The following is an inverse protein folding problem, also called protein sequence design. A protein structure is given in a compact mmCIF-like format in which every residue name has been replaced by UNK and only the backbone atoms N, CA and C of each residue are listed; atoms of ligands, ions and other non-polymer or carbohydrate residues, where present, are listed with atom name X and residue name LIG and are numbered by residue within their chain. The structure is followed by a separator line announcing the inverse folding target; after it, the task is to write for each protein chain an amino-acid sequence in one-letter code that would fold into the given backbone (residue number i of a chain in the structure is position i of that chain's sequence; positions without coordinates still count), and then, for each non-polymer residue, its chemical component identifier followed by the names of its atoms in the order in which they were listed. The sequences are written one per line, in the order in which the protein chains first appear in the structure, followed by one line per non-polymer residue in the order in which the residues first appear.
data_IF_128722610853
#
_entry.id   IF_128722610853
#
_cell.length_a   1.000
_cell.length_b   1.000
_cell.length_c   1.000
_cell.angle_alpha   90.00
_cell.angle_beta   90.00
_cell.angle_gamma   90.00
#
_symmetry.space_group_name_H-M   'P 1'
#
loop_
_entity.id
_entity.type
_entity.pdbx_description
1 polymer ?
#
# COMPACT_ATOMS: atom_id res chain seq x y z
N UNK A 1 -3.21 21.95 -8.38
CA UNK A 1 -2.27 19.77 -7.88
C UNK A 1 -3.25 19.14 -6.46
N UNK A 2 -2.28 20.14 -5.74
CA UNK A 2 -2.60 19.68 -4.42
C UNK A 2 -3.56 19.42 -3.83
N UNK A 3 -4.62 20.72 -3.89
CA UNK A 3 -5.79 20.80 -3.86
C UNK A 3 -7.22 19.60 -4.74
N UNK A 4 -6.62 19.31 -6.07
CA UNK A 4 -7.24 18.56 -6.45
C UNK A 4 -7.24 17.23 -5.20
N UNK A 5 -5.82 16.76 -5.27
CA UNK A 5 -5.26 15.48 -4.58
C UNK A 5 -6.06 15.96 -3.06
N UNK A 6 -5.81 16.79 -2.14
CA UNK A 6 -7.12 17.10 -0.87
C UNK A 6 -8.01 16.74 -1.26
N UNK A 7 -8.71 17.10 -2.00
CA UNK A 7 -10.66 16.77 -2.53
C UNK A 7 -10.71 15.77 -2.49
N UNK A 8 -9.34 14.65 -3.41
CA UNK A 8 -9.69 13.47 -3.66
C UNK A 8 -10.05 12.61 -2.28
N UNK A 9 -8.93 12.99 -1.79
CA UNK A 9 -9.14 12.00 -0.71
C UNK A 9 -9.37 11.83 1.13
N UNK A 10 -9.27 11.18 2.00
CA UNK A 10 -9.55 11.66 3.22
C UNK A 10 -9.08 12.74 3.87
N UNK A 11 -9.21 13.58 4.98
CA UNK A 11 -7.93 14.28 5.53
C UNK A 11 -7.18 13.38 6.30
N UNK A 12 -7.24 12.63 6.85
CA UNK A 12 -5.47 11.87 7.63
C UNK A 12 -5.12 11.31 6.44
N UNK A 13 -5.69 10.40 4.98
CA UNK A 13 -4.61 10.07 3.67
C UNK A 13 -3.88 11.28 3.04
N UNK A 14 -4.52 12.96 2.84
CA UNK A 14 -3.73 13.79 2.04
C UNK A 14 -2.36 14.08 3.19
N UNK A 15 -2.78 14.18 4.44
CA UNK A 15 -2.06 14.36 5.65
C UNK A 15 -0.88 13.15 5.92
N UNK A 16 -0.73 11.82 5.13
CA UNK A 16 -0.12 10.86 5.13
C UNK A 16 0.82 11.01 4.44
N UNK A 17 -0.15 11.53 2.92
CA UNK A 17 0.66 11.42 1.29
C UNK A 17 1.57 12.57 1.60
N UNK A 18 1.24 14.02 2.30
CA UNK A 18 2.05 15.14 2.15
C UNK A 18 3.19 15.03 3.78
N UNK A 19 2.87 13.80 4.69
CA UNK A 19 4.27 13.48 5.34
C UNK A 19 5.26 12.80 4.32
N UNK A 20 4.72 12.13 3.81
CA UNK A 20 5.42 11.36 2.93
C UNK A 20 6.47 12.67 2.02
N UNK A 21 6.20 13.16 1.39
CA UNK A 21 6.78 14.16 0.74
C UNK A 21 7.74 15.32 1.59
N UNK A 22 7.08 15.24 3.17
CA UNK A 22 7.96 15.65 3.85
C UNK A 22 9.38 15.01 4.27
N UNK A 23 8.66 13.89 4.51
CA UNK A 23 10.11 12.72 4.44
C UNK A 23 10.98 12.59 3.42
N UNK A 24 10.55 12.43 2.31
CA UNK A 24 11.51 12.95 0.90
C UNK A 24 12.29 13.64 1.15
N UNK A 25 11.93 15.22 1.55
CA UNK A 25 13.10 16.03 1.47
C UNK A 25 13.85 16.21 2.90
N UNK A 26 13.24 15.80 3.99
CA UNK A 26 14.50 15.41 4.87
C UNK A 26 14.99 14.75 4.58
N UNK A 27 14.68 13.34 3.70
CA UNK A 27 15.87 11.99 3.21
C UNK A 27 16.95 13.23 2.45
N UNK A 28 16.36 13.88 1.47
CA UNK A 28 17.06 14.86 0.68
C UNK A 28 18.10 15.73 1.56
N UNK A 29 17.98 15.93 2.71
CA UNK A 29 18.89 16.65 3.72
C UNK A 29 20.03 16.17 4.11
N UNK A 30 19.20 14.79 4.98
CA UNK A 30 20.61 13.72 5.44
C UNK A 30 21.60 13.67 4.10
N UNK A 31 21.28 13.05 3.34
CA UNK A 31 21.93 12.85 1.97
C UNK A 31 22.59 13.87 1.21
N UNK A 32 22.48 15.24 1.80
CA UNK A 32 22.63 16.53 0.60
C UNK A 32 22.27 16.02 -0.78
N UNK A 33 21.39 15.46 -1.12
CA UNK A 33 20.43 15.80 -2.39
C UNK A 33 19.34 16.08 -2.57
N UNK A 34 18.75 17.36 -2.00
CA UNK A 34 17.48 17.83 -1.73
C UNK A 34 16.92 18.17 -3.77
N UNK A 35 17.73 18.39 -4.44
CA UNK A 35 17.21 18.03 -5.93
C UNK A 35 16.30 16.91 -6.22
N UNK A 36 16.89 16.02 -6.10
CA UNK A 36 16.29 14.54 -6.43
C UNK A 36 15.27 14.63 -5.21
N UNK A 37 15.27 14.57 -4.01
CA UNK A 37 14.71 14.17 -2.85
C UNK A 37 13.88 15.36 -2.37
N UNK A 38 13.59 16.28 -3.17
CA UNK A 38 12.84 17.24 -2.56
C UNK A 38 11.54 17.25 -2.32
N UNK A 39 10.96 17.52 -1.25
CA UNK A 39 9.83 18.11 -0.86
C UNK A 39 8.73 18.22 -1.99
N UNK A 40 8.93 18.75 -2.98
CA UNK A 40 8.10 18.86 -4.70
C UNK A 40 9.08 17.96 -5.30
N UNK A 41 9.78 16.93 -5.64
CA UNK A 41 9.92 16.36 -6.59
C UNK A 41 9.51 15.31 -6.75
N UNK A 42 8.47 15.32 -7.13
CA UNK A 42 7.02 14.56 -7.59
C UNK A 42 6.42 14.89 -9.03
N UNK A 43 5.88 13.94 -9.97
CA UNK A 43 5.07 14.34 -10.56
C UNK A 43 3.46 13.84 -10.91
N UNK A 44 2.88 15.28 -11.49
CA UNK A 44 1.53 14.81 -11.62
C UNK A 44 0.86 14.39 -12.83
N UNK A 45 0.13 13.33 -13.15
CA UNK A 45 -0.19 13.47 -14.35
C UNK A 45 -1.75 13.34 -14.37
N UNK A 46 -3.11 14.12 -15.15
CA UNK A 46 -4.23 13.90 -15.47
C UNK A 46 -4.63 13.27 -16.38
N UNK A 47 -5.52 12.56 -16.62
CA UNK A 47 -6.09 11.56 -17.61
C UNK A 47 -7.84 12.27 -17.83
N UNK A 48 -8.38 12.41 -18.72
CA UNK A 48 -9.22 12.49 -19.50
C UNK A 48 -9.34 14.11 -18.45
N UNK A 49 -10.74 14.51 -18.58
CA UNK A 49 -11.32 16.14 -18.14
C UNK A 49 -12.09 15.48 -16.66
N UNK A 50 -12.31 16.27 -15.75
CA UNK A 50 -12.54 15.91 -14.90
C UNK A 50 -14.37 15.31 -14.64
N UNK A 51 -15.09 15.08 -14.37
CA UNK A 51 -16.69 14.91 -14.94
C UNK A 51 -17.14 13.60 -13.58
N UNK A 52 -18.46 14.48 -12.98
CA UNK A 52 -19.19 13.20 -12.32
C UNK A 52 -19.72 11.64 -13.07
N UNK A 53 -19.37 11.79 -14.34
CA UNK A 53 -20.40 10.40 -15.09
C UNK A 53 -19.21 10.17 -16.12
N UNK A 54 -18.53 10.78 -16.77
CA UNK A 54 -17.75 10.22 -17.07
C UNK A 54 -16.00 9.41 -17.15
N UNK A 55 -15.18 8.62 -17.34
CA UNK A 55 -13.84 8.28 -16.84
C UNK A 55 -12.71 9.64 -16.44
N UNK A 56 -12.01 9.83 -15.50
CA UNK A 56 -10.85 10.16 -15.69
C UNK A 56 -10.53 9.89 -14.33
N UNK A 57 -9.11 10.36 -14.06
CA UNK A 57 -8.04 10.22 -13.18
C UNK A 57 -6.97 11.02 -12.74
N UNK A 58 -6.32 10.79 -12.30
CA UNK A 58 -4.71 11.30 -11.75
C UNK A 58 -3.79 10.37 -11.15
N UNK A 59 -2.79 10.59 -11.54
CA UNK A 59 -1.04 9.91 -10.76
C UNK A 59 -0.53 11.19 -9.82
N UNK A 60 0.25 10.32 -8.69
CA UNK A 60 0.60 11.55 -8.46
C UNK A 60 2.15 10.31 -7.80
N UNK A 61 3.18 10.35 -8.52
CA UNK A 61 4.29 9.68 -8.42
C UNK A 61 5.48 10.39 -7.94
N UNK A 62 6.49 9.39 -7.31
CA UNK A 62 7.70 10.36 -7.15
C UNK A 62 8.87 9.33 -6.13
N UNK A 63 9.85 9.00 -5.84
CA UNK A 63 10.28 8.65 -4.80
C UNK A 63 9.78 8.43 -3.49
N UNK A 64 9.36 7.08 -3.56
CA UNK A 64 8.40 6.67 -1.91
C UNK A 64 6.98 7.01 -2.21
N UNK A 65 6.38 7.61 -3.26
CA UNK A 65 4.49 7.80 -3.20
C UNK A 65 4.35 7.28 -5.02
N UNK A 66 3.78 6.30 -4.51
CA UNK A 66 2.84 6.14 -6.07
C UNK A 66 1.38 6.32 -5.67
N UNK A 67 0.59 7.35 -6.03
CA UNK A 67 -1.02 7.11 -5.95
C UNK A 67 -1.73 6.83 -7.67
N UNK A 68 -2.93 6.05 -7.42
CA UNK A 68 -3.53 5.88 -9.13
C UNK A 68 -4.96 5.72 -8.51
N UNK A 69 -4.99 7.24 -8.73
CA UNK A 69 -6.90 7.62 -8.80
C UNK A 69 -7.92 7.27 -10.43
N UNK A 70 -8.59 6.43 -9.80
CA UNK A 70 -9.69 6.56 -10.93
C UNK A 70 -10.80 7.00 -10.45
N UNK A 71 -11.84 7.97 -11.44
CA UNK A 71 -13.28 8.27 -10.91
C UNK A 71 -14.07 8.15 -11.74
N UNK A 72 -15.11 7.28 -12.23
CA UNK A 72 -15.88 7.50 -13.06
C UNK A 72 -17.65 6.72 -12.69
N UNK A 73 -18.29 7.25 -13.16
CA UNK A 73 -20.20 6.96 -12.93
C UNK A 73 -20.13 7.34 -10.89
N UNK A 74 -19.54 8.15 -10.58
CA UNK A 74 -20.07 8.22 -8.74
C UNK A 74 -18.99 7.12 -8.17
N UNK A 75 -17.97 6.34 -8.93
CA UNK A 75 -17.11 5.46 -8.05
C UNK A 75 -15.97 5.94 -8.48
N UNK A 76 -15.10 5.07 -7.16
CA UNK A 76 -13.48 5.81 -6.71
C UNK A 76 -12.63 4.60 -7.02
N UNK A 77 -11.76 4.06 -7.31
CA UNK A 77 -10.44 3.37 -7.60
C UNK A 77 -9.39 4.22 -7.17
N UNK A 78 -8.85 3.88 -5.55
CA UNK A 78 -7.24 4.21 -5.45
C UNK A 78 -6.19 2.87 -5.42
N UNK A 79 -6.14 2.70 -6.54
CA UNK A 79 -4.95 1.34 -6.29
C UNK A 79 -4.72 1.18 -7.99
N UNK A 80 -3.54 0.97 -7.83
CA UNK A 80 -2.17 0.52 -6.87
C UNK A 80 -1.88 1.83 -5.88
N UNK A 81 -1.75 1.67 -4.88
CA UNK A 81 -0.97 2.76 -3.86
C UNK A 81 0.12 2.09 -3.43
N UNK A 82 1.32 3.13 -3.58
CA UNK A 82 2.55 2.99 -2.91
C UNK A 82 2.93 4.38 -2.07
N UNK A 83 3.07 3.91 -0.70
CA UNK A 83 3.60 5.04 0.24
C UNK A 83 4.80 4.25 0.92
N UNK A 84 6.34 5.11 1.10
CA UNK A 84 7.14 4.23 1.62
C UNK A 84 7.81 5.49 2.69
N UNK A 85 8.69 5.46 3.09
CA UNK A 85 10.01 6.66 3.88
C UNK A 85 11.07 5.91 4.14
N UNK A 86 12.50 6.58 4.33
CA UNK A 86 13.67 6.45 4.52
C UNK A 86 14.19 7.87 5.33
N UNK A 87 14.09 8.09 6.45
CA UNK A 87 13.44 7.27 7.79
C UNK A 87 12.26 7.68 7.62
N UNK A 88 11.54 6.98 8.51
CA UNK A 88 9.89 7.07 8.48
C UNK A 88 9.06 7.88 9.54
N UNK A 89 10.68 8.92 10.10
CA UNK A 89 9.96 9.88 11.08
C UNK A 89 11.53 11.61 10.79
N UNK A 90 11.17 12.42 11.13
CA UNK A 90 12.01 13.33 11.06
C UNK A 90 12.30 13.66 13.20
N UNK A 91 13.26 13.80 13.38
CA UNK A 91 14.25 14.05 14.56
C UNK A 91 14.73 15.75 14.39
N UNK A 92 14.68 16.38 13.63
CA UNK A 92 15.64 17.11 13.31
C UNK A 92 15.03 18.00 11.94
N UNK A 93 15.68 19.38 11.61
CA UNK A 93 15.41 20.06 10.57
C UNK A 93 13.46 20.40 10.53
N UNK A 94 13.38 21.17 9.84
CA UNK A 94 11.95 21.98 9.34
C UNK A 94 10.78 20.79 10.03
N UNK A 95 11.29 19.91 9.62
CA UNK A 95 9.86 18.93 9.16
C UNK A 95 10.02 18.13 11.02
N UNK A 96 11.20 18.02 11.64
CA UNK A 96 10.58 17.63 13.02
C UNK A 96 9.65 17.51 13.85
N UNK A 97 9.58 16.00 14.19
CA UNK A 97 8.26 15.52 14.62
C UNK A 97 7.26 14.18 13.80
N UNK A 98 7.82 15.05 12.59
CA UNK A 98 6.73 14.02 11.54
C UNK A 98 7.40 12.54 11.79
N UNK A 99 6.26 11.78 11.74
CA UNK A 99 6.17 10.47 11.84
C UNK A 99 4.94 9.72 10.97
N UNK A 100 5.39 8.47 10.38
CA UNK A 100 4.26 7.89 9.63
C UNK A 100 4.36 6.10 9.79
N UNK A 101 3.65 5.82 9.09
CA UNK A 101 3.71 4.44 9.01
C UNK A 101 3.21 3.41 10.76
N UNK A 102 2.85 4.00 11.87
CA UNK A 102 2.76 3.63 13.16
C UNK A 102 1.63 2.87 13.20
N UNK A 103 0.29 3.33 12.73
CA UNK A 103 -0.52 2.48 12.54
C UNK A 103 -0.43 1.02 11.92
N UNK A 104 0.55 1.05 10.45
CA UNK A 104 0.36 -0.26 10.13
C UNK A 104 1.00 -1.01 10.82
N UNK A 105 2.70 -0.35 11.27
CA UNK A 105 3.71 -1.26 11.94
C UNK A 105 2.95 -1.73 13.13
N UNK A 106 2.22 -1.01 13.88
CA UNK A 106 1.63 -1.86 15.37
C UNK A 106 0.35 -2.61 15.23
N UNK A 107 -0.11 -2.15 14.42
CA UNK A 107 -1.58 -3.44 14.12
C UNK A 107 -1.19 -4.58 13.72
N UNK A 108 -0.45 -4.66 12.05
CA UNK A 108 0.39 -5.59 12.21
C UNK A 108 1.12 -6.38 12.72
N UNK A 109 1.58 -6.13 14.10
CA UNK A 109 2.62 -6.85 15.27
C UNK A 109 1.75 -7.56 16.01
N UNK A 110 0.40 -6.15 16.24
CA UNK A 110 -0.49 -7.03 16.81
C UNK A 110 -0.92 -8.15 16.93
N UNK A 111 -1.66 -8.28 15.22
CA UNK A 111 -2.31 -9.24 14.74
C UNK A 111 -1.10 -10.82 15.11
N UNK A 112 0.07 -10.58 14.67
CA UNK A 112 0.82 -11.61 14.38
C UNK A 112 0.91 -12.40 15.88
N UNK A 113 1.22 -11.31 17.16
CA UNK A 113 1.27 -11.47 18.50
C UNK A 113 -0.54 -12.26 19.04
N UNK A 114 -1.47 -12.04 18.19
CA UNK A 114 -2.31 -12.32 18.81
C UNK A 114 -2.83 -13.76 18.39
N UNK A 115 -2.47 -14.71 17.34
CA UNK A 115 -2.66 -15.23 16.24
C UNK A 115 -2.15 -16.61 17.82
N UNK A 116 -3.00 -17.93 17.89
CA UNK A 116 -2.88 -18.94 18.40
C UNK A 116 -1.49 -19.50 17.76
N UNK A 117 -0.86 -20.37 18.39
CA UNK A 117 0.37 -21.37 18.32
C UNK A 117 0.36 -22.02 16.70
N UNK A 118 -1.01 -22.73 16.63
CA UNK A 118 -0.77 -23.30 15.06
C UNK A 118 -1.19 -21.92 13.94
N UNK A 119 -2.51 -21.22 14.37
CA UNK A 119 -2.35 -19.98 13.25
C UNK A 119 -1.11 -19.80 13.33
N UNK A 120 0.02 -18.98 14.03
CA UNK A 120 0.94 -18.47 13.73
C UNK A 120 1.98 -19.15 12.86
N UNK A 121 2.10 -20.99 13.23
CA UNK A 121 3.13 -21.36 12.60
C UNK A 121 2.36 -21.50 11.00
N UNK A 122 1.22 -21.23 10.61
CA UNK A 122 0.72 -21.24 9.20
C UNK A 122 1.01 -19.68 8.65
N UNK A 123 1.00 -18.82 9.60
CA UNK A 123 1.13 -17.06 9.06
C UNK A 123 2.37 -17.12 9.13
N UNK A 124 3.50 -17.11 9.56
CA UNK A 124 4.89 -17.30 9.68
C UNK A 124 5.23 -18.07 8.68
N UNK A 125 5.64 -17.80 7.62
CA UNK A 125 6.11 -18.80 6.41
C UNK A 125 7.48 -18.24 6.59
N UNK A 126 8.30 -17.59 7.11
CA UNK A 126 9.89 -17.30 7.14
C UNK A 126 10.15 -16.56 8.38
N UNK A 127 11.30 -17.23 9.01
CA UNK A 127 11.76 -17.02 9.95
C UNK A 127 12.94 -15.27 10.18
N UNK A 128 13.06 -15.41 9.04
CA UNK A 128 14.19 -14.32 8.45
C UNK A 128 13.59 -13.60 7.12
N UNK A 129 13.71 -11.82 7.63
CA UNK A 129 13.48 -11.20 6.25
C UNK A 129 14.94 -10.51 5.20
N UNK A 130 16.14 -11.38 6.04
CA UNK A 130 17.17 -10.83 5.07
C UNK A 130 17.06 -11.68 4.13
N UNK A 131 17.30 -10.83 2.73
CA UNK A 131 17.57 -11.25 1.50
C UNK A 131 18.58 -12.13 1.20
N UNK A 132 19.52 -12.47 1.31
CA UNK A 132 20.59 -13.16 1.10
C UNK A 132 19.90 -14.71 1.59
N UNK A 133 18.96 -14.66 2.79
CA UNK A 133 18.87 -16.12 3.55
C UNK A 133 16.99 -16.70 2.28
N UNK A 134 16.69 -15.34 1.51
CA UNK A 134 15.62 -15.74 0.82
C UNK A 134 15.64 -16.95 -0.38
N UNK A 135 14.69 -17.81 -0.38
CA UNK A 135 14.86 -18.81 -1.37
C UNK A 135 14.96 -17.95 -3.51
N UNK A 136 15.13 -18.24 -3.96
CA UNK A 136 15.22 -17.89 -5.50
C UNK A 136 14.13 -17.18 -5.87
N UNK A 137 14.04 -15.92 -6.58
CA UNK A 137 12.49 -15.33 -7.10
C UNK A 137 11.94 -14.93 -5.28
N UNK A 138 12.23 -15.02 -3.91
CA UNK A 138 11.61 -14.47 -3.48
C UNK A 138 11.79 -13.08 -2.60
N UNK A 139 13.20 -12.67 -3.18
CA UNK A 139 13.68 -10.73 -2.76
C UNK A 139 14.30 -10.31 -4.30
N UNK A 140 13.90 -9.24 -4.16
CA UNK A 140 14.69 -8.55 -5.28
C UNK A 140 15.26 -7.37 -4.81
N UNK A 141 16.23 -6.67 -5.48
CA UNK A 141 16.98 -5.46 -4.66
C UNK A 141 16.25 -4.44 -4.81
N UNK A 142 15.65 -4.19 -5.47
CA UNK A 142 14.63 -2.75 -5.60
C UNK A 142 13.44 -2.94 -4.60
N UNK A 143 12.57 -4.32 -4.69
CA UNK A 143 11.47 -4.52 -4.17
C UNK A 143 10.89 -4.98 -2.81
N UNK A 144 12.34 -6.07 -2.83
CA UNK A 144 13.04 -6.66 -1.76
C UNK A 144 12.31 -7.95 -1.42
N UNK A 145 11.20 -7.74 -0.25
CA UNK A 145 10.32 -9.02 0.15
C UNK A 145 8.59 -8.81 -0.79
N UNK A 146 9.06 -7.41 -1.14
CA UNK A 146 7.23 -7.04 -2.03
C UNK A 146 7.35 -7.93 -3.59
N UNK A 147 6.02 -8.66 -3.39
CA UNK A 147 5.52 -9.05 -5.02
C UNK A 147 4.89 -8.52 -5.42
N UNK A 148 4.07 -7.26 -5.11
CA UNK A 148 3.30 -6.38 -5.50
C UNK A 148 4.05 -5.03 -5.91
N UNK A 149 5.45 -5.05 -6.06
CA UNK A 149 6.38 -4.18 -6.65
C UNK A 149 6.25 -3.37 -7.55
N UNK A 150 6.51 -2.89 -8.21
CA UNK A 150 7.04 -1.57 -9.66
C UNK A 150 6.61 -2.93 -10.68
N UNK A 151 6.04 -2.82 -11.51
CA UNK A 151 6.02 -3.27 -12.97
C UNK A 151 5.35 -4.86 -12.82
N UNK A 152 4.81 -5.01 -11.94
CA UNK A 152 3.66 -6.32 -11.39
C UNK A 152 2.75 -6.08 -11.82
N UNK A 153 2.08 -5.62 -12.80
CA UNK A 153 0.40 -5.09 -13.21
C UNK A 153 -0.59 -6.18 -13.02
N UNK A 154 -1.48 -6.29 -12.68
CA UNK A 154 -2.29 -7.60 -12.10
C UNK A 154 -1.40 -8.77 -11.90
N UNK A 155 -0.24 -8.54 -11.60
CA UNK A 155 0.00 -9.90 -11.18
C UNK A 155 -0.82 -11.06 -10.47
N UNK A 156 -0.61 -12.12 -10.49
CA UNK A 156 -1.29 -13.10 -9.85
C UNK A 156 -0.10 -14.12 -9.08
N UNK A 157 -0.38 -13.72 -7.31
CA UNK A 157 0.48 -14.16 -6.60
C UNK A 157 -0.43 -14.94 -5.86
N UNK A 158 0.47 -16.23 -5.48
CA UNK A 158 -0.22 -17.41 -4.78
C UNK A 158 -0.34 -16.81 -3.23
N UNK A 159 -1.65 -17.56 -2.77
CA UNK A 159 -1.66 -16.93 -1.34
C UNK A 159 -0.87 -17.71 -0.28
N UNK A 160 -0.65 -17.32 0.46
CA UNK A 160 0.34 -17.85 1.54
C UNK A 160 -0.61 -17.07 2.84
N UNK A 161 0.20 -18.14 3.77
CA UNK A 161 0.10 -17.73 4.95
C UNK A 161 -1.40 -18.26 5.70
N UNK A 162 -1.94 -18.04 6.81
CA UNK A 162 -3.01 -18.58 7.32
C UNK A 162 -4.15 -17.56 6.83
N UNK A 163 -5.10 -18.65 6.86
CA UNK A 163 -6.78 -17.92 6.68
C UNK A 163 -7.47 -17.54 7.58
N UNK A 164 -8.17 -16.53 7.22
CA UNK A 164 -9.18 -15.22 9.02
C UNK A 164 -10.46 -16.06 8.45
N UNK A 165 -10.69 -17.59 8.01
CA UNK A 165 -11.53 -18.31 8.25
C UNK A 165 -11.57 -18.98 9.09
N UNK A 166 -10.39 -19.24 9.99
CA UNK A 166 -9.93 -19.95 11.21
C UNK A 166 -9.60 -19.07 12.25
N UNK A 167 -10.02 -17.53 12.40
CA UNK A 167 -9.50 -16.63 13.15
C UNK A 167 -10.59 -16.28 14.16
N UNK A 168 -10.74 -16.03 15.18
CA UNK A 168 -11.55 -15.70 16.68
C UNK A 168 -12.60 -14.48 15.94
N UNK A 169 -13.58 -14.02 16.89
CA UNK A 169 -13.95 -12.60 16.64
C UNK A 169 -12.94 -11.53 16.36
N UNK A 170 -11.92 -11.67 17.47
CA UNK A 170 -11.39 -10.47 17.92
C UNK A 170 -10.04 -10.53 17.13
N UNK A 171 -9.84 -11.68 16.32
CA UNK A 171 -8.65 -11.29 15.35
C UNK A 171 -9.09 -11.50 13.88
N UNK A 172 -9.75 -11.48 14.29
CA UNK A 172 -11.07 -10.74 12.56
C UNK A 172 -11.47 -9.55 12.62
N UNK A 173 -11.70 -8.88 13.53
CA UNK A 173 -11.72 -7.65 13.50
C UNK A 173 -10.29 -6.76 13.63
N UNK A 174 -8.63 -7.11 14.62
CA UNK A 174 -7.80 -6.53 14.26
C UNK A 174 -7.63 -7.00 12.55
N UNK A 175 -7.53 -7.54 12.20
CA UNK A 175 -7.41 -7.93 10.60
C UNK A 175 -7.94 -6.64 10.21
N UNK A 176 -9.12 -6.68 10.05
CA UNK A 176 -10.27 -5.21 9.24
C UNK A 176 -9.68 -4.23 10.14
N UNK A 177 -8.83 -3.53 11.24
CA UNK A 177 -8.47 -2.62 11.47
C UNK A 177 -7.31 -2.73 11.10
N UNK A 178 -6.79 -3.06 10.35
CA UNK A 178 -4.96 -3.09 9.61
C UNK A 178 -5.88 -3.04 8.38
N UNK A 179 -6.75 -3.44 7.64
CA UNK A 179 -6.80 -3.02 6.39
C UNK A 179 -7.35 -1.81 6.41
N UNK A 180 -8.45 -1.66 7.00
CA UNK A 180 -9.23 -0.07 7.32
C UNK A 180 -7.62 1.02 7.36
N UNK A 181 -6.86 1.05 8.15
CA UNK A 181 -5.56 1.40 8.23
C UNK A 181 -4.66 1.44 7.03
N UNK A 182 -5.29 1.16 5.68
CA UNK A 182 -4.07 1.18 4.43
C UNK A 182 -5.32 1.37 3.50
N UNK A 183 -6.23 1.20 3.70
CA UNK A 183 -7.87 1.90 2.62
C UNK A 183 -7.86 3.77 3.45
N UNK A 184 -7.51 3.99 4.48
CA UNK A 184 -7.69 4.99 4.90
C UNK A 184 -7.83 6.15 3.89
N UNK A 185 -6.39 6.41 2.97
CA UNK A 185 -6.44 7.66 1.87
C UNK A 185 -7.84 7.59 1.26
N UNK A 186 -8.40 6.65 1.09
CA UNK A 186 -9.87 6.41 0.15
C UNK A 186 -10.81 7.48 1.10
N UNK A 187 -11.82 8.68 0.59
CA UNK A 187 -12.57 9.43 1.42
C UNK A 187 -13.96 8.15 1.86
N UNK A 188 -14.77 8.88 2.59
CA UNK A 188 -15.26 7.93 3.32
C UNK A 188 -16.57 6.86 2.60
N UNK A 189 -17.16 7.16 1.71
CA UNK A 189 -17.99 6.66 1.03
C UNK A 189 -17.52 5.07 -0.10
N UNK A 190 -16.33 5.62 -0.70
CA UNK A 190 -15.39 4.87 -1.58
C UNK A 190 -14.43 3.96 -0.06
N UNK A 191 -14.02 4.34 0.74
CA UNK A 191 -13.21 3.64 1.82
C UNK A 191 -14.39 2.90 2.67
N UNK A 192 -15.69 3.23 2.72
CA UNK A 192 -17.04 2.06 3.57
C UNK A 192 -16.87 1.19 2.21
N UNK A 193 -17.10 1.39 1.13
CA UNK A 193 -17.53 0.44 0.34
C UNK A 193 -16.60 -0.61 0.04
N UNK A 194 -15.21 -0.09 0.28
CA UNK A 194 -14.36 -1.15 0.20
C UNK A 194 -14.14 -2.28 1.17
N UNK A 195 -14.45 -1.57 2.36
CA UNK A 195 -14.27 -2.18 3.75
C UNK A 195 -15.27 -3.01 3.78
N UNK A 196 -16.56 -3.02 2.89
CA UNK A 196 -17.96 -3.87 3.23
C UNK A 196 -17.39 -4.95 2.15
N UNK A 197 -16.36 -4.74 1.01
CA UNK A 197 -16.23 -5.64 0.15
C UNK A 197 -15.13 -6.73 0.54
N UNK A 198 -13.96 -6.21 1.63
CA UNK A 198 -13.43 -7.01 2.22
C UNK A 198 -13.92 -7.74 3.52
N UNK A 199 -15.12 -7.43 3.68
CA UNK A 199 -15.64 -8.22 5.06
C UNK A 199 -16.34 -9.46 4.67
N UNK A 200 -17.21 -8.89 3.12
CA UNK A 200 -17.49 -9.84 2.48
C UNK A 200 -16.64 -11.36 2.27
N UNK A 201 -15.39 -11.39 2.00
CA UNK A 201 -14.35 -11.77 1.88
C UNK A 201 -13.65 -12.15 2.90
N UNK A 202 -13.87 -11.84 3.99
CA UNK A 202 -12.76 -12.26 5.49
C UNK A 202 -12.65 -13.42 5.40
N UNK A 203 -13.82 -14.34 4.86
CA UNK A 203 -13.25 -15.81 5.04
C UNK A 203 -11.94 -16.53 4.02
N UNK A 204 -11.90 -15.70 3.37
CA UNK A 204 -11.29 -15.78 2.33
C UNK A 204 -10.01 -15.20 2.38
N UNK A 205 -9.49 -14.07 3.21
CA UNK A 205 -8.49 -13.39 3.51
C UNK A 205 -7.75 -14.32 4.08
N UNK A 206 -6.52 -13.96 3.57
CA UNK A 206 -4.61 -14.55 3.87
C UNK A 206 -4.15 -13.38 4.57
N UNK A 207 -3.21 -14.36 5.80
CA UNK A 207 -2.28 -13.39 6.69
C UNK A 207 -1.02 -14.28 6.42
N UNK A 208 0.43 -13.70 6.01
CA UNK A 208 1.56 -14.41 5.66
C UNK A 208 2.16 -12.91 6.36
N UNK A 209 3.69 -13.61 7.06
CA UNK A 209 4.28 -13.11 8.16
C UNK A 209 5.77 -13.57 7.36
N UNK A 210 6.89 -12.81 7.50
CA UNK A 210 8.38 -13.10 7.19
C UNK A 210 9.23 -12.11 8.26
N UNK A 211 9.64 -13.10 8.78
CA UNK A 211 10.72 -11.98 10.29
C UNK A 211 10.29 -12.41 11.47
N UNK A 212 10.44 -11.61 12.42
CA UNK A 212 11.19 -11.57 13.70
C UNK A 212 9.29 -10.67 14.05
N UNK A 213 9.20 -11.21 15.62
CA UNK A 213 7.87 -10.74 16.05
C UNK A 213 8.20 -10.11 17.30
N UNK A 214 9.15 -9.76 18.11
CA UNK A 214 9.96 -8.91 18.72
C UNK A 214 10.05 -7.21 18.60
N UNK A 215 9.48 -6.19 19.60
CA UNK A 215 9.48 -4.55 19.69
C UNK A 215 10.41 -4.27 18.27
N UNK A 216 11.54 -4.72 18.70
CA UNK A 216 13.34 -4.43 17.90
C UNK A 216 12.93 -5.56 16.66
N UNK A 217 12.17 -6.00 16.07
CA UNK A 217 12.51 -7.05 15.18
C UNK A 217 11.86 -6.46 13.83
N UNK A 218 12.61 -6.47 12.66
CA UNK A 218 12.04 -6.09 11.37
C UNK A 218 11.29 -7.24 11.01
N UNK A 219 10.76 -7.17 9.80
CA UNK A 219 9.77 -7.98 9.29
C UNK A 219 8.64 -7.16 7.99
N UNK A 220 8.09 -8.18 6.94
CA UNK A 220 7.16 -8.35 6.12
C UNK A 220 6.12 -8.76 6.74
N UNK A 221 4.98 -8.27 6.20
CA UNK A 221 3.62 -9.15 6.12
C UNK A 221 2.89 -8.90 4.87
N UNK A 222 1.83 -9.93 4.39
CA UNK A 222 0.90 -9.70 3.26
C UNK A 222 -0.42 -9.98 3.61
N UNK A 223 -1.55 -8.99 3.59
CA UNK A 223 -3.24 -9.39 3.67
C UNK A 223 -3.33 -9.98 2.13
N UNK A 224 -4.15 -10.76 2.08
CA UNK A 224 -4.36 -11.09 0.41
C UNK A 224 -5.77 -11.77 0.45
N UNK A 225 -6.56 -11.67 -0.22
CA UNK A 225 -8.26 -11.61 -0.39
C UNK A 225 -8.64 -11.54 -2.08
N UNK A 226 -9.75 -11.99 -2.48
CA UNK A 226 -10.05 -11.94 -4.03
C UNK A 226 -10.14 -10.44 -4.27
N UNK A 227 -10.45 -9.82 -3.42
CA UNK A 227 -10.60 -8.12 -3.38
C UNK A 227 -9.61 -7.11 -2.85
N UNK A 228 -8.66 -7.72 -2.44
CA UNK A 228 -7.44 -6.94 -1.69
C UNK A 228 -6.24 -7.18 -1.47
N UNK A 229 -4.94 -7.03 -2.19
CA UNK A 229 -3.44 -7.19 -2.07
C UNK A 229 -3.33 -5.79 -1.05
N UNK A 230 -2.55 -6.27 0.00
CA UNK A 230 -1.75 -5.24 0.96
C UNK A 230 -0.25 -6.13 1.55
N UNK A 231 0.94 -5.30 1.29
CA UNK A 231 2.22 -5.37 1.81
C UNK A 231 2.68 -4.61 2.93
N UNK A 232 3.60 -4.86 3.71
CA UNK A 232 4.23 -3.88 4.24
C UNK A 232 6.04 -4.79 4.04
N UNK A 233 6.68 -4.31 4.05
CA UNK A 233 7.91 -4.24 4.14
C UNK A 233 8.90 -3.42 5.40
N UNK A 234 9.76 -4.09 5.69
CA UNK A 234 11.15 -2.88 6.35
C UNK A 234 12.02 -3.71 5.53
N UNK A 235 12.86 -2.21 4.95
CA UNK A 235 13.82 -2.08 3.92
C UNK A 235 15.37 -2.08 4.55
N UNK A 236 16.24 -2.86 3.66
CA UNK A 236 17.43 -2.43 4.03
C UNK A 236 17.59 -1.02 3.42
N UNK A 237 18.69 -0.31 3.87
CA UNK A 237 19.02 1.17 3.33
C UNK A 237 19.22 1.16 1.58
N UNK A 238 18.78 2.45 1.19
CA UNK A 238 19.33 1.90 -0.28
C UNK A 238 19.98 3.78 -0.98
N UNK A 239 19.44 4.41 0.05
CA UNK A 239 20.24 6.07 0.42
C UNK A 239 20.88 6.14 1.69
N UNK A 240 20.21 5.46 2.62
CA UNK A 240 21.45 5.32 3.91
C UNK A 240 21.83 4.24 3.81
N UNK A 241 22.89 3.74 4.74
CA UNK A 241 24.10 3.11 4.59
C UNK A 241 23.90 1.70 5.24
N UNK A 242 22.83 1.52 6.07
CA UNK A 242 22.19 0.32 6.75
C UNK A 242 22.43 -0.91 5.73
N UNK A 243 22.98 -2.03 6.35
CA UNK A 243 23.00 -2.86 5.66
C UNK A 243 21.99 -4.23 5.29
N UNK A 244 21.09 -3.54 6.75
CA UNK A 244 20.15 -4.85 6.93
C UNK A 244 18.92 -3.65 7.23
N UNK A 245 17.93 -4.79 6.88
CA UNK A 245 16.35 -4.18 6.85
C UNK A 245 16.02 -3.36 8.60
N UNK A 246 16.03 -1.74 8.38
CA UNK A 246 15.32 -1.22 9.55
C UNK A 246 14.02 -0.68 9.57
N UNK A 247 13.31 -0.93 11.15
CA UNK A 247 12.26 -0.18 11.34
C UNK A 247 11.73 1.25 10.38
N UNK A 248 12.74 2.04 10.48
CA UNK A 248 12.98 3.36 9.86
C UNK A 248 12.87 3.40 8.15
N UNK A 249 12.63 2.34 7.49
CA UNK A 249 12.57 2.16 6.38
C UNK A 249 11.36 1.41 6.26
N UNK A 250 10.50 2.03 5.44
CA UNK A 250 8.99 1.05 5.56
C UNK A 250 8.55 1.08 4.20
N UNK A 251 8.02 0.47 3.58
CA UNK A 251 7.68 0.09 2.09
C UNK A 251 6.24 -0.52 2.24
N UNK A 252 5.14 0.54 1.71
CA UNK A 252 3.84 -0.15 1.45
C UNK A 252 3.18 -0.09 0.53
N UNK A 253 2.19 -1.29 0.08
CA UNK A 253 1.86 -1.06 -0.81
C UNK A 253 0.13 -1.85 -1.01
N UNK A 254 -0.55 -1.47 -1.58
CA UNK A 254 -2.46 -1.92 -1.89
C UNK A 254 -2.28 -1.71 -3.25
N UNK A 255 -3.17 -2.89 -3.92
CA UNK A 255 -3.55 -3.24 -5.06
C UNK A 255 -5.02 -3.73 -4.99
N UNK A 256 -5.66 -3.56 -6.22
CA UNK A 256 -7.02 -4.95 -6.28
C UNK A 256 -6.37 -5.80 -7.26
N UNK A 257 -6.46 -6.87 -6.62
CA UNK A 257 -6.47 -8.57 -7.74
C UNK A 257 -7.58 -8.36 -8.60
N UNK A 258 -7.51 -9.14 -9.41
CA UNK A 258 -8.02 -10.23 -10.49
C UNK A 258 -8.09 -8.90 -11.26
N UNK A 259 -6.92 -8.49 -11.89
CA UNK A 259 -7.16 -7.76 -13.25
C UNK A 259 -7.77 -6.20 -13.19
N UNK A 260 -7.79 -5.82 -11.72
CA UNK A 260 -8.65 -4.69 -11.62
C UNK A 260 -7.26 -3.47 -10.52
N UNK A 261 -6.21 -3.87 -11.04
CA UNK A 261 -5.10 -2.47 -10.81
C UNK A 261 -6.00 -1.64 -11.74
N UNK A 262 -5.36 -0.65 -11.08
CA UNK A 262 -5.63 0.78 -12.02
C UNK A 262 -7.18 1.00 -12.45
N UNK A 263 -8.20 0.20 -11.67
CA UNK A 263 -9.49 0.16 -11.96
C UNK A 263 -10.00 0.02 -13.52
N UNK A 264 -9.21 -0.99 -13.81
CA UNK A 264 -9.20 -1.54 -15.41
C UNK A 264 -10.69 -2.36 -15.68
N UNK A 265 -11.20 -2.93 -14.52
CA UNK A 265 -11.92 -3.91 -14.84
C UNK A 265 -13.15 -3.04 -14.53
N UNK A 266 -13.41 -1.85 -13.83
CA UNK A 266 -14.47 -0.91 -13.85
C UNK A 266 -14.69 -0.62 -14.92
N UNK A 267 -13.86 -0.13 -15.48
CA UNK A 267 -13.59 1.06 -16.64
C UNK A 267 -13.86 -0.42 -17.84
N UNK A 268 -13.50 -1.73 -17.98
CA UNK A 268 -14.46 -2.49 -18.69
C UNK A 268 -15.70 -2.04 -18.83
N UNK A 269 -15.90 -2.43 -17.47
CA UNK A 269 -17.68 -2.97 -17.49
C UNK A 269 -18.14 -1.61 -17.87
N UNK A 270 -17.87 -0.40 -17.84
CA UNK A 270 -18.54 0.87 -17.88
C UNK A 270 -18.89 1.12 -19.73
N UNK A 271 -17.54 0.30 -20.18
CA UNK A 271 -17.45 0.76 -22.11
C UNK A 271 -18.77 -0.46 -22.46
N UNK A 272 -18.52 -1.57 -21.95
CA UNK A 272 -19.45 -2.91 -22.21
C UNK A 272 -21.00 -2.18 -21.85
N UNK A 273 -21.06 -1.59 -21.43
CA UNK A 273 -22.09 -1.27 -20.51
C UNK A 273 -23.11 0.24 -21.31
N UNK A 274 -22.16 1.14 -21.09
CA UNK A 274 -22.79 2.28 -21.77
C UNK A 274 -22.17 3.17 -23.47
N UNK A 275 -21.42 2.29 -23.85
CA UNK A 275 -20.84 2.17 -25.37
C UNK A 275 -21.45 0.84 -26.32
N UNK A 276 -21.94 0.22 -26.46
CA UNK A 276 -22.77 -1.07 -26.59
C UNK A 276 -22.61 -0.31 -28.22
N UNK A 277 -21.82 -0.60 -29.02
CA UNK A 277 -21.10 -0.67 -30.57
C UNK A 277 -19.92 -0.25 -30.57
N UNK A 278 -19.36 0.72 -30.08
CA UNK A 278 -17.96 1.97 -30.38
C UNK A 278 -16.89 1.05 -29.94
N UNK A 279 -15.76 1.18 -30.42
CA UNK A 279 -14.43 0.50 -30.33
C UNK A 279 -13.83 1.46 -29.40
N UNK A 280 -12.98 1.38 -28.17
CA UNK A 280 -11.88 2.27 -27.53
C UNK A 280 -11.04 3.08 -28.64
N UNK A 281 -11.10 4.40 -28.45
CA UNK A 281 -10.46 5.20 -29.25
C UNK A 281 -10.87 6.09 -30.11
N UNK A 282 -12.53 5.61 -30.56
CA UNK A 282 -12.99 6.77 -31.38
C UNK A 282 -13.85 7.91 -30.39
N UNK A 283 -13.21 8.92 -29.90
CA UNK A 283 -13.68 10.05 -29.15
C UNK A 283 -12.54 11.38 -29.56
#
# INVERSE_FOLDING_TARGET
VLDLVRESLSAKGYDKVRDVMRLNHYLGELVGNTRVFGEWSFNFTLFGEPSPVKPWGWQLMGHHLALNCLVIDGQMVLSPTFLGAEPTYADSGQFKGVRIFQDEEHLGLDLVRMLSSGQRAQAIIRHSNLGPDQPPGRWHRADQLHLGGAFHDNRVVPYEGVAAAGFSSAQKNRLLDLVNAYVTPLPEGPRKARMEEVERHLADTHFCWIGGTGDASTYYYRIQSPVVFIEFDQHAGVYLTNPAPEKFHIHTIVRTPNGNDYGMDLLRMHYLQSHRGRKPGES
#
